data_IF_359838081296
#
_entry.id   IF_359838081296
#
_cell.length_a   1.000
_cell.length_b   1.000
_cell.length_c   1.000
_cell.angle_alpha   90.00
_cell.angle_beta   90.00
_cell.angle_gamma   90.00
#
_symmetry.space_group_name_H-M   'P 1'
#
loop_
_entity.id
_entity.type
_entity.pdbx_description
1 polymer ?
#
# COMPACT_ATOMS: atom_id res chain seq x y z
N UNK A 1 2.72 96.17 -9.41
CA UNK A 1 1.33 95.21 -8.55
C UNK A 1 2.50 93.51 -8.51
N UNK A 2 2.23 93.39 -7.09
CA UNK A 2 2.56 91.53 -7.73
C UNK A 2 1.36 90.89 -6.90
N UNK A 3 1.33 90.30 -7.88
CA UNK A 3 0.22 88.95 -7.66
C UNK A 3 0.48 87.28 -7.64
N UNK A 4 0.52 86.93 -6.76
CA UNK A 4 1.05 85.25 -6.73
C UNK A 4 -0.34 84.33 -7.35
N UNK A 5 -0.59 83.21 -8.16
CA UNK A 5 -1.08 82.34 -8.11
C UNK A 5 -0.81 81.17 -8.73
N UNK A 6 -0.06 80.05 -8.09
CA UNK A 6 -0.80 79.43 -7.36
C UNK A 6 -0.66 77.99 -8.24
N UNK A 7 0.34 76.85 -7.98
CA UNK A 7 0.19 75.76 -8.14
C UNK A 7 -0.62 74.93 -8.59
N UNK A 8 -1.67 74.62 -10.07
CA UNK A 8 -2.48 73.77 -9.83
C UNK A 8 -2.46 71.96 -10.45
N UNK A 9 -1.32 71.61 -9.73
CA UNK A 9 -1.10 69.97 -10.03
C UNK A 9 -2.72 69.50 -10.22
N UNK A 10 -3.41 69.33 -11.29
CA UNK A 10 -4.45 68.42 -10.80
C UNK A 10 -4.60 66.56 -10.99
N UNK A 11 -4.52 66.00 -9.90
CA UNK A 11 -4.21 64.61 -9.99
C UNK A 11 -5.80 63.74 -9.89
N UNK A 12 -5.68 63.21 -11.05
CA UNK A 12 -6.96 62.55 -11.77
C UNK A 12 -6.59 61.38 -10.95
N UNK A 13 -6.92 60.84 -10.19
CA UNK A 13 -7.00 59.46 -9.50
C UNK A 13 -8.16 58.27 -10.41
N UNK A 14 -7.25 57.67 -10.90
CA UNK A 14 -8.29 56.68 -11.94
C UNK A 14 -8.76 55.99 -11.21
N UNK A 15 -9.88 55.17 -10.27
CA UNK A 15 -9.96 54.34 -9.62
C UNK A 15 -10.11 52.83 -10.51
N UNK A 16 -9.68 51.81 -10.78
CA UNK A 16 -9.49 50.74 -11.73
C UNK A 16 -10.67 50.05 -9.92
N UNK A 17 -11.89 49.33 -10.61
CA UNK A 17 -12.45 48.44 -9.89
C UNK A 17 -12.21 46.88 -11.05
N UNK A 18 -11.28 46.62 -10.03
CA UNK A 18 -11.14 44.99 -10.60
C UNK A 18 -12.69 43.97 -9.90
N UNK A 19 -13.81 43.70 -10.58
CA UNK A 19 -14.23 42.81 -10.16
C UNK A 19 -13.84 41.37 -10.41
N UNK A 20 -13.85 41.10 -8.97
CA UNK A 20 -12.63 39.69 -9.23
C UNK A 20 -14.14 38.88 -8.84
N UNK A 21 -14.21 38.03 -9.89
CA UNK A 21 -14.98 36.91 -10.04
C UNK A 21 -14.41 35.66 -9.38
N UNK A 22 -14.72 35.14 -8.03
CA UNK A 22 -13.69 34.30 -7.57
C UNK A 22 -14.26 33.68 -7.76
N UNK A 23 -14.05 32.40 -8.52
CA UNK A 23 -13.99 31.20 -8.66
C UNK A 23 -13.21 30.64 -7.73
N UNK A 24 -13.92 29.94 -6.33
CA UNK A 24 -13.02 29.02 -5.29
C UNK A 24 -12.79 28.14 -6.33
N UNK A 25 -11.39 27.93 -6.23
CA UNK A 25 -11.11 26.81 -6.72
C UNK A 25 -11.14 25.43 -5.71
N UNK A 26 -12.24 24.86 -6.34
CA UNK A 26 -12.70 23.61 -5.88
C UNK A 26 -11.39 23.08 -4.92
N UNK A 27 -11.03 22.57 -3.71
CA UNK A 27 -9.83 21.75 -3.40
C UNK A 27 -9.74 20.45 -4.28
N UNK A 28 -8.76 20.84 -5.37
CA UNK A 28 -8.32 19.28 -6.00
C UNK A 28 -8.11 18.07 -4.41
N UNK A 29 -8.57 17.32 -4.38
CA UNK A 29 -7.79 16.27 -3.59
C UNK A 29 -6.30 16.29 -3.58
N UNK A 30 -5.50 16.73 -2.87
CA UNK A 30 -4.49 16.27 -1.72
C UNK A 30 -4.69 15.03 -1.94
N UNK A 31 -4.17 14.38 -2.85
CA UNK A 31 -4.61 12.59 -2.45
C UNK A 31 -4.49 11.63 -3.32
N UNK A 32 -4.56 12.27 -4.63
CA UNK A 32 -3.75 11.26 -6.02
C UNK A 32 -2.20 11.06 -5.24
N UNK A 33 -2.09 9.70 -5.17
CA UNK A 33 -0.23 9.87 -4.37
C UNK A 33 0.36 10.10 -5.62
N UNK A 34 1.12 11.34 -5.53
CA UNK A 34 2.08 12.07 -6.56
C UNK A 34 2.76 11.06 -7.36
N UNK A 35 2.32 11.56 -8.74
CA UNK A 35 2.68 10.34 -10.04
C UNK A 35 4.04 10.82 -9.62
N UNK A 36 4.78 9.88 -9.15
CA UNK A 36 6.31 10.27 -9.13
C UNK A 36 6.60 9.15 -9.80
N UNK A 37 7.13 9.70 -10.84
CA UNK A 37 7.47 8.46 -12.11
C UNK A 37 8.32 7.46 -12.24
N UNK A 38 7.53 6.08 -11.85
CA UNK A 38 8.18 5.16 -11.34
C UNK A 38 6.92 4.10 -10.42
N UNK A 39 6.29 4.80 -9.77
CA UNK A 39 5.01 4.33 -9.45
C UNK A 39 4.08 3.70 -9.81
N UNK A 40 3.37 2.60 -9.86
CA UNK A 40 2.65 2.26 -10.66
C UNK A 40 1.39 1.30 -9.61
N UNK A 41 1.75 1.77 -8.45
CA UNK A 41 0.75 0.94 -7.86
C UNK A 41 -0.89 0.58 -8.19
N UNK A 42 -1.55 2.17 -8.53
CA UNK A 42 -3.05 2.37 -9.09
C UNK A 42 -3.52 1.30 -10.02
N UNK A 43 -2.54 0.40 -11.10
CA UNK A 43 -2.59 -0.64 -11.44
C UNK A 43 -3.17 -2.38 -10.75
N UNK A 44 -2.73 -2.04 -9.59
CA UNK A 44 -3.12 -3.46 -8.74
C UNK A 44 -4.44 -2.89 -7.95
N UNK A 45 -5.52 -2.21 -8.06
CA UNK A 45 -6.49 -2.04 -7.69
C UNK A 45 -7.23 -3.49 -7.60
N UNK A 46 -6.91 -3.86 -8.81
CA UNK A 46 -7.61 -5.41 -8.77
C UNK A 46 -6.30 -6.26 -10.01
N UNK A 47 -6.39 -6.85 -9.69
CA UNK A 47 -5.45 -8.06 -10.97
C UNK A 47 -6.22 -8.41 -11.57
N UNK A 48 -5.77 -9.16 -12.83
CA UNK A 48 -6.71 -9.94 -14.11
C UNK A 48 -7.03 -11.19 -13.61
N UNK A 49 -8.01 -11.43 -13.87
CA UNK A 49 -8.37 -12.91 -13.72
C UNK A 49 -7.80 -14.11 -13.73
N UNK A 50 -6.80 -14.00 -14.91
CA UNK A 50 -5.71 -14.92 -14.91
C UNK A 50 -4.83 -14.91 -13.95
N UNK A 51 -4.36 -13.80 -13.21
CA UNK A 51 -3.56 -13.97 -12.16
C UNK A 51 -3.41 -14.47 -10.89
N UNK A 52 -5.49 -14.37 -10.66
CA UNK A 52 -6.23 -14.47 -9.64
C UNK A 52 -6.55 -16.09 -9.92
N UNK A 53 -6.15 -16.58 -10.99
CA UNK A 53 -6.89 -18.32 -11.12
C UNK A 53 -5.34 -18.84 -11.07
N UNK A 54 -4.22 -18.39 -11.30
CA UNK A 54 -3.13 -18.83 -11.14
C UNK A 54 -2.62 -19.10 -9.17
N UNK A 55 -3.43 -18.09 -8.25
CA UNK A 55 -3.02 -18.05 -6.95
C UNK A 55 -4.19 -18.75 -6.63
N UNK A 56 -5.45 -19.09 -7.51
CA UNK A 56 -5.82 -20.60 -6.61
C UNK A 56 -5.90 -21.38 -6.89
N UNK A 57 -4.99 -22.10 -7.89
CA UNK A 57 -4.46 -23.34 -8.58
C UNK A 57 -3.68 -23.47 -7.42
N UNK A 58 -2.43 -22.50 -7.26
CA UNK A 58 -1.55 -22.85 -5.93
C UNK A 58 -2.07 -23.11 -4.79
N UNK A 59 -3.36 -22.50 -4.17
CA UNK A 59 -4.13 -22.63 -3.03
C UNK A 59 -4.92 -23.76 -3.18
N UNK A 60 -5.61 -23.84 -3.96
CA UNK A 60 -6.30 -25.67 -4.31
C UNK A 60 -5.34 -26.67 -3.67
N UNK A 61 -3.90 -27.06 -4.96
CA UNK A 61 -3.41 -27.74 -4.49
C UNK A 61 -2.37 -27.76 -3.29
N UNK A 62 -1.93 -27.16 -2.29
CA UNK A 62 -1.44 -26.81 -1.02
C UNK A 62 -2.54 -27.29 -0.35
N UNK A 63 -3.93 -26.82 -0.09
CA UNK A 63 -4.91 -27.65 0.89
C UNK A 63 -5.63 -28.83 0.50
N UNK A 64 -5.04 -29.22 -0.52
CA UNK A 64 -5.39 -30.46 -1.13
C UNK A 64 -4.00 -31.76 -0.07
N UNK A 65 -2.68 -31.09 0.04
CA UNK A 65 -1.71 -31.50 0.41
C UNK A 65 -1.80 -31.46 2.00
N UNK A 66 -2.73 -30.56 2.32
CA UNK A 66 -2.46 -30.23 4.41
C UNK A 66 -3.41 -31.08 4.10
N UNK A 67 -4.59 -32.10 3.78
CA UNK A 67 -5.17 -33.09 4.09
C UNK A 67 -4.96 -34.57 4.35
N UNK A 68 -3.16 -34.33 4.10
CA UNK A 68 -2.34 -35.47 4.61
C UNK A 68 -1.50 -34.81 5.89
N UNK A 69 -1.92 -34.07 6.34
CA UNK A 69 -1.20 -33.33 7.23
C UNK A 69 -1.74 -32.50 8.63
N UNK A 70 -1.34 -32.89 9.51
CA UNK A 70 -1.63 -32.18 10.77
C UNK A 70 -0.74 -30.58 10.66
N UNK A 71 -1.59 -29.52 9.96
CA UNK A 71 -1.37 -28.44 10.44
C UNK A 71 -1.70 -27.44 11.50
N UNK A 72 -1.19 -26.35 12.27
CA UNK A 72 -2.04 -25.39 13.25
C UNK A 72 -1.32 -24.75 13.52
N UNK A 73 -1.40 -23.49 13.04
CA UNK A 73 -0.38 -21.84 13.95
C UNK A 73 -1.20 -21.25 15.11
N UNK A 74 -0.39 -21.41 16.25
CA UNK A 74 -1.73 -21.20 17.49
C UNK A 74 -0.87 -20.12 18.30
N UNK A 75 -0.37 -19.21 18.40
CA UNK A 75 -1.61 -17.98 17.49
C UNK A 75 -1.40 -17.99 15.97
N UNK A 76 -2.37 -17.20 15.62
CA UNK A 76 -2.27 -17.07 13.89
C UNK A 76 -1.43 -16.02 13.47
N UNK A 77 -0.60 -16.28 12.93
CA UNK A 77 0.52 -15.53 12.51
C UNK A 77 -0.22 -14.40 11.66
N UNK A 78 -1.26 -14.19 10.56
CA UNK A 78 -2.27 -13.37 10.20
C UNK A 78 -3.68 -13.20 11.17
N UNK A 79 -3.45 -12.56 11.90
CA UNK A 79 -4.67 -12.34 12.58
C UNK A 79 -6.05 -11.87 11.87
N UNK A 80 -7.43 -12.57 11.85
CA UNK A 80 -8.52 -11.83 11.19
C UNK A 80 -8.76 -10.30 11.14
N UNK A 81 -8.48 -10.17 12.53
CA UNK A 81 -8.55 -8.34 13.01
C UNK A 81 -7.61 -7.67 12.33
N UNK A 82 -6.87 -8.01 11.67
CA UNK A 82 -5.64 -7.21 11.03
C UNK A 82 -6.58 -6.67 9.97
N UNK A 83 -6.55 -5.23 10.21
CA UNK A 83 -6.86 -4.59 8.43
C UNK A 83 -5.83 -3.31 8.64
N UNK A 84 -5.74 -3.15 7.10
CA UNK A 84 -5.04 -1.86 6.75
C UNK A 84 -5.52 -0.39 7.26
N UNK A 85 -6.56 -0.35 6.82
CA UNK A 85 -8.20 0.53 7.35
C UNK A 85 -7.59 0.91 8.33
N UNK A 86 -7.36 0.10 9.77
CA UNK A 86 -6.78 0.75 10.95
C UNK A 86 -5.10 1.63 11.23
N UNK A 87 -4.75 1.41 10.22
CA UNK A 87 -3.47 2.31 9.80
C UNK A 87 -3.59 3.21 9.27
N UNK A 88 -2.91 4.66 9.47
CA UNK A 88 -2.88 5.56 8.96
C UNK A 88 -2.21 5.40 7.31
N UNK A 89 -2.55 6.22 6.38
CA UNK A 89 -2.14 6.19 4.94
C UNK A 89 -0.94 5.85 4.68
N UNK A 90 -0.13 6.76 5.44
CA UNK A 90 1.35 6.61 5.34
C UNK A 90 2.00 5.50 5.37
N UNK A 91 0.82 4.68 6.45
CA UNK A 91 2.00 3.50 6.97
C UNK A 91 1.86 1.98 6.51
N UNK A 92 0.13 2.04 6.17
CA UNK A 92 -0.26 1.03 4.50
C UNK A 92 0.94 0.48 4.14
N UNK A 93 1.59 1.14 3.09
CA UNK A 93 2.80 0.86 2.24
C UNK A 93 3.76 -0.11 3.46
N UNK A 94 3.87 0.33 4.37
CA UNK A 94 4.88 -0.45 5.27
C UNK A 94 4.28 -1.43 5.40
N UNK A 95 3.41 -1.79 6.24
CA UNK A 95 2.41 -2.94 6.50
C UNK A 95 2.76 -4.12 5.49
N UNK A 96 2.07 -3.65 4.36
CA UNK A 96 1.63 -4.55 3.15
C UNK A 96 3.13 -5.30 2.13
N UNK A 97 4.40 -4.22 2.54
CA UNK A 97 5.55 -4.73 2.38
C UNK A 97 6.26 -5.68 2.70
N UNK A 98 5.80 -5.69 4.40
CA UNK A 98 6.33 -6.62 5.47
C UNK A 98 5.75 -7.66 5.18
N UNK A 99 4.18 -8.03 4.94
CA UNK A 99 3.18 -9.02 4.73
C UNK A 99 3.34 -9.78 3.41
N UNK A 100 4.12 -9.03 2.37
CA UNK A 100 4.35 -9.46 0.99
C UNK A 100 5.85 -9.75 0.96
N UNK A 101 6.50 -9.38 1.52
CA UNK A 101 8.26 -9.59 1.98
C UNK A 101 8.21 -11.52 2.24
N UNK A 102 7.52 -11.34 3.50
CA UNK A 102 7.28 -13.14 4.32
C UNK A 102 6.43 -13.66 3.18
N UNK A 103 5.55 -13.35 2.65
CA UNK A 103 4.95 -14.17 1.87
C UNK A 103 5.36 -14.82 0.63
N UNK A 104 6.58 -14.04 -0.24
CA UNK A 104 7.22 -14.06 -1.13
C UNK A 104 8.34 -15.17 -0.68
N UNK A 105 9.19 -14.80 0.90
CA UNK A 105 10.07 -15.51 1.20
C UNK A 105 9.60 -17.02 1.40
N UNK A 106 8.35 -17.75 1.87
CA UNK A 106 7.99 -18.73 2.01
C UNK A 106 7.25 -19.16 0.91
N UNK A 107 6.78 -18.91 0.20
CA UNK A 107 6.63 -19.15 -1.58
C UNK A 107 7.53 -19.75 -2.25
N UNK A 108 9.09 -18.89 -1.97
CA UNK A 108 9.92 -19.26 -2.87
C UNK A 108 10.27 -20.69 -2.21
N UNK A 109 10.74 -20.83 -1.00
CA UNK A 109 11.00 -21.86 -0.25
C UNK A 109 10.00 -23.14 -0.22
N UNK A 110 8.74 -22.56 -0.64
CA UNK A 110 8.24 -23.75 -1.29
C UNK A 110 7.83 -23.98 -2.35
N UNK A 111 7.99 -22.90 -3.66
CA UNK A 111 8.22 -23.83 -4.50
C UNK A 111 9.50 -24.65 -4.57
N UNK A 112 10.65 -24.53 -4.11
CA UNK A 112 12.00 -25.34 -4.18
C UNK A 112 11.76 -26.55 -3.29
N UNK A 113 10.74 -26.82 -3.01
CA UNK A 113 10.40 -28.27 -1.70
C UNK A 113 9.09 -28.96 -2.31
N UNK A 114 7.42 -28.33 -2.51
CA UNK A 114 6.84 -28.69 -3.04
C UNK A 114 5.59 -28.16 -3.13
N UNK A 115 5.30 -27.34 -4.11
CA UNK A 115 4.77 -26.33 -4.93
C UNK A 115 5.51 -26.14 -6.55
N UNK A 116 6.37 -26.19 -6.33
CA UNK A 116 7.42 -26.44 -7.31
C UNK A 116 7.10 -25.23 -8.89
N UNK A 117 6.61 -25.21 -10.07
CA UNK A 117 6.13 -24.93 -11.20
C UNK A 117 4.91 -24.02 -10.84
N UNK A 118 4.18 -24.90 -10.15
CA UNK A 118 2.36 -24.11 -10.04
C UNK A 118 3.15 -22.61 -9.41
N UNK A 119 3.90 -22.68 -8.45
CA UNK A 119 4.08 -21.43 -7.84
C UNK A 119 4.84 -19.83 -8.65
N UNK A 120 5.71 -20.58 -10.14
CA UNK A 120 6.42 -19.67 -11.17
C UNK A 120 5.28 -18.17 -11.11
N UNK A 121 3.94 -18.29 -11.73
CA UNK A 121 3.26 -17.28 -11.90
C UNK A 121 2.98 -16.41 -11.00
N UNK A 122 2.71 -17.43 -9.51
CA UNK A 122 2.28 -16.63 -8.55
C UNK A 122 3.37 -15.62 -7.96
N UNK A 123 5.02 -16.17 -7.75
CA UNK A 123 5.97 -15.53 -7.34
C UNK A 123 6.48 -14.76 -8.72
N UNK A 124 5.78 -14.58 -9.80
CA UNK A 124 6.31 -13.56 -10.94
C UNK A 124 5.74 -12.25 -10.43
N UNK A 125 4.12 -12.40 -10.39
CA UNK A 125 3.58 -11.60 -9.57
C UNK A 125 3.48 -11.15 -8.69
N UNK A 126 3.73 -11.60 -7.74
CA UNK A 126 4.32 -11.07 -6.59
C UNK A 126 5.75 -10.09 -6.49
N UNK A 127 6.54 -10.65 -7.12
CA UNK A 127 7.89 -9.89 -7.45
C UNK A 127 7.48 -8.83 -7.53
N UNK A 128 6.44 -8.94 -9.44
CA UNK A 128 6.15 -7.73 -9.22
C UNK A 128 5.50 -6.53 -9.00
N UNK A 129 4.83 -6.73 -8.04
CA UNK A 129 4.17 -6.03 -7.00
C UNK A 129 5.14 -5.40 -5.99
N UNK A 130 5.61 -6.69 -5.77
CA UNK A 130 6.99 -5.87 -4.72
C UNK A 130 7.95 -4.86 -4.98
N UNK A 131 8.06 -4.96 -6.90
CA UNK A 131 9.35 -4.06 -7.37
C UNK A 131 8.90 -2.63 -7.29
N UNK A 132 7.09 -2.54 -7.44
CA UNK A 132 6.24 -1.20 -7.58
C UNK A 132 6.11 -0.90 -6.60
N UNK A 133 5.96 -1.47 -5.54
CA UNK A 133 5.91 -0.69 -4.23
C UNK A 133 7.11 -0.24 -3.39
N UNK A 134 8.44 -0.62 -3.98
CA UNK A 134 9.82 -0.42 -3.14
C UNK A 134 10.26 0.78 -4.54
N UNK A 135 9.77 0.67 -5.40
CA UNK A 135 9.76 2.32 -6.38
C UNK A 135 8.84 3.32 -6.09
N UNK A 136 7.91 3.13 -5.50
CA UNK A 136 6.88 4.10 -4.65
C UNK A 136 7.79 4.66 -3.56
N UNK A 137 7.97 6.24 -3.81
CA UNK A 137 8.82 7.03 -2.46
C UNK A 137 8.12 6.67 -1.40
N UNK A 138 8.94 6.50 -0.22
CA UNK A 138 8.39 6.12 0.99
C UNK A 138 7.26 7.34 1.64
N UNK A 139 6.46 7.17 2.05
CA UNK A 139 5.23 7.62 2.30
C UNK A 139 6.10 8.08 4.22
N UNK A 140 6.37 9.52 4.00
CA UNK A 140 7.35 10.14 4.95
C UNK A 140 5.96 10.40 5.76
N UNK A 141 6.82 9.96 6.82
CA UNK A 141 6.07 10.00 8.50
C UNK A 141 6.00 12.12 8.38
N UNK A 142 4.56 12.02 9.03
CA UNK A 142 4.95 13.98 9.47
C UNK A 142 5.62 13.83 10.38
N UNK A 143 6.49 15.10 10.26
CA UNK A 143 7.66 14.96 11.34
C UNK A 143 8.96 14.04 12.10
N UNK A 144 9.07 13.31 11.14
CA UNK A 144 9.93 12.49 11.38
C UNK A 144 9.58 11.42 12.77
N UNK A 145 8.15 10.93 12.72
CA UNK A 145 7.69 10.31 13.66
C UNK A 145 7.83 9.06 13.47
N UNK A 146 8.50 8.31 14.00
CA UNK A 146 8.61 6.54 13.87
C UNK A 146 7.75 5.75 13.96
N UNK A 147 7.35 4.61 12.99
CA UNK A 147 6.30 3.55 13.48
C UNK A 147 5.88 3.20 14.84
N UNK A 148 5.00 3.54 15.41
CA UNK A 148 4.68 2.99 16.72
C UNK A 148 3.60 2.84 16.94
N UNK A 149 3.12 1.92 17.82
CA UNK A 149 2.06 0.89 18.38
C UNK A 149 1.41 -0.14 17.61
N UNK A 150 0.80 0.05 16.89
CA UNK A 150 -0.34 -1.16 16.05
C UNK A 150 0.98 -1.47 14.74
N UNK A 151 1.19 -1.05 14.29
CA UNK A 151 2.36 -1.40 13.23
C UNK A 151 3.99 -1.67 13.50
N UNK A 152 3.89 -1.01 14.62
CA UNK A 152 5.79 -1.74 15.32
C UNK A 152 5.41 -3.16 15.63
N UNK A 153 4.44 -3.16 16.21
CA UNK A 153 3.91 -4.39 16.95
C UNK A 153 3.69 -5.77 15.74
N UNK A 154 3.24 -5.48 14.52
CA UNK A 154 3.08 -6.12 13.44
C UNK A 154 4.12 -6.12 12.77
N UNK A 155 5.00 -5.59 12.31
CA UNK A 155 6.23 -5.74 11.73
C UNK A 155 7.42 -6.21 12.78
N UNK A 156 7.06 -6.27 13.74
CA UNK A 156 8.04 -6.91 14.62
C UNK A 156 7.63 -8.48 14.68
N UNK A 157 6.21 -9.00 14.74
CA UNK A 157 5.73 -10.05 14.64
C UNK A 157 5.85 -10.80 13.30
N UNK A 158 5.93 -10.57 12.19
CA UNK A 158 6.11 -10.98 11.16
C UNK A 158 7.93 -11.02 10.50
N UNK A 159 9.01 -9.84 11.27
CA UNK A 159 9.85 -10.64 10.98
C UNK A 159 10.53 -11.32 12.19
N UNK A 160 10.24 -11.76 13.17
CA UNK A 160 10.60 -12.42 14.43
C UNK A 160 9.49 -14.28 13.73
N UNK A 161 8.73 -14.21 13.01
CA UNK A 161 7.98 -15.46 12.51
C UNK A 161 8.57 -16.08 12.17
N UNK A 162 9.50 -16.24 11.14
CA UNK A 162 10.61 -17.50 10.34
C UNK A 162 11.61 -17.80 11.47
N UNK A 163 11.88 -17.57 12.93
CA UNK A 163 12.49 -18.06 13.87
C UNK A 163 11.83 -18.77 15.27
N UNK A 164 10.22 -18.25 14.89
CA UNK A 164 9.47 -18.41 16.22
C UNK A 164 8.46 -19.42 15.60
N UNK A 165 7.76 -19.67 14.57
CA UNK A 165 7.02 -20.59 13.87
C UNK A 165 7.83 -21.59 13.33
N UNK A 166 6.78 -22.91 13.32
CA UNK A 166 7.22 -24.35 12.69
C UNK A 166 7.19 -23.66 10.68
N UNK A 167 7.93 -24.44 10.23
CA UNK A 167 7.65 -24.43 8.76
C UNK A 167 6.68 -24.31 7.74
N UNK A 168 5.79 -25.37 8.79
CA UNK A 168 4.49 -25.47 8.00
C UNK A 168 3.43 -24.63 8.94
N UNK A 169 3.64 -24.02 9.78
CA UNK A 169 2.76 -22.91 10.48
C UNK A 169 2.92 -21.65 9.16
N UNK A 170 4.19 -21.69 8.84
CA UNK A 170 4.52 -20.41 7.84
C UNK A 170 3.64 -20.66 6.62
N UNK A 171 4.17 -21.91 6.25
CA UNK A 171 3.35 -22.07 5.00
C UNK A 171 1.79 -21.63 5.19
N UNK A 172 1.51 -22.60 5.89
CA UNK A 172 -0.19 -22.44 6.08
C UNK A 172 -0.57 -20.98 6.32
N UNK A 173 -0.35 -20.15 7.19
CA UNK A 173 -0.40 -18.84 7.49
C UNK A 173 -0.42 -18.47 5.86
N UNK A 174 0.65 -18.31 5.02
CA UNK A 174 0.65 -17.33 4.10
C UNK A 174 -0.13 -17.79 3.01
N UNK A 175 -0.28 -19.02 2.73
CA UNK A 175 -1.30 -19.62 1.83
C UNK A 175 -2.63 -19.31 2.21
N UNK A 176 -3.28 -19.03 3.33
CA UNK A 176 -4.93 -19.00 4.22
C UNK A 176 -4.28 -17.68 3.76
N UNK A 177 -3.79 -16.57 4.08
CA UNK A 177 -3.69 -14.98 3.75
C UNK A 177 -3.42 -14.73 2.24
N UNK A 178 -3.22 -15.15 0.95
CA UNK A 178 -3.12 -14.37 -0.03
C UNK A 178 -3.68 -14.24 -0.55
N UNK A 179 -4.97 -14.84 -0.81
CA UNK A 179 -6.22 -13.78 -1.27
C UNK A 179 -6.43 -12.68 -0.45
N UNK A 180 -6.24 -12.12 0.87
CA UNK A 180 -6.14 -11.43 1.80
C UNK A 180 -5.51 -10.39 1.32
N UNK A 181 -4.72 -10.20 1.45
CA UNK A 181 -3.01 -9.82 1.23
C UNK A 181 -3.85 -9.06 -0.71
N UNK A 182 -3.72 -10.05 -1.49
CA UNK A 182 -3.74 -9.82 -3.10
C UNK A 182 -5.04 -8.51 -3.51
N UNK A 183 -6.53 -8.99 -2.34
CA UNK A 183 -8.40 -8.86 -3.24
C UNK A 183 -8.20 -7.58 -2.03
N UNK A 184 -7.89 -7.58 -0.95
CA UNK A 184 -8.36 -5.93 -0.09
C UNK A 184 -7.04 -5.54 0.37
N UNK A 185 -5.81 -6.25 1.00
CA UNK A 185 -4.56 -5.14 2.25
C UNK A 185 -4.23 -4.63 0.69
N UNK A 186 -3.77 -5.43 -0.66
CA UNK A 186 -3.22 -4.75 -2.07
C UNK A 186 -4.11 -3.53 -2.31
N UNK A 187 -5.32 -3.72 -2.77
CA UNK A 187 -6.35 -2.80 -3.18
C UNK A 187 -6.50 -1.62 -2.37
N UNK A 188 -6.23 -1.77 -0.83
CA UNK A 188 -6.19 -0.60 0.09
C UNK A 188 -5.03 0.43 -0.55
N UNK A 189 -4.00 -0.16 -0.60
CA UNK A 189 -2.82 0.68 -0.36
C UNK A 189 -2.97 1.46 -2.02
N UNK A 190 -2.98 0.55 -3.30
CA UNK A 190 -3.36 1.47 -4.76
C UNK A 190 -4.44 2.02 -4.64
N UNK A 191 -5.37 1.88 -3.50
CA UNK A 191 -6.88 2.99 -3.47
C UNK A 191 -6.25 4.27 -2.56
N UNK A 192 -4.91 4.31 -2.21
CA UNK A 192 -4.87 5.17 -0.87
C UNK A 192 -5.47 5.73 0.08
N UNK A 193 -5.82 7.02 -0.11
CA UNK A 193 -6.85 7.50 0.65
C UNK A 193 -8.67 7.35 0.36
N UNK A 194 -8.13 6.67 -0.76
CA UNK A 194 -10.03 6.22 -0.84
C UNK A 194 -10.08 4.92 -0.58
N UNK A 195 -9.30 4.35 0.47
CA UNK A 195 -9.39 2.61 1.16
C UNK A 195 -9.95 3.81 2.46
N UNK A 196 -11.31 3.47 2.77
CA UNK A 196 -12.08 3.41 4.20
C UNK A 196 -12.53 2.07 4.58
#
# INVERSE_FOLDING_TARGET
LAAHTAVGCVLVLTAVVLTATGAVPFPKPLGVLADARGCHLAQFQSLSPQELQAFKRAKDTFEESLSQKAWSCRPRLFPRTWDLQQLKVWERPMALEAELALTLKVLEAMADSSLGDILDQPLHTLRHIHSELQACPPAQPPAGSQPRGRLHHWLQRLHDAPEKESLGCLEASVMFNVFRLLTRDLKCVASGDLCV
#
